data_IF_795181397074
#
_entry.id   IF_795181397074
#
_cell.length_a   1.000
_cell.length_b   1.000
_cell.length_c   1.000
_cell.angle_alpha   90.00
_cell.angle_beta   90.00
_cell.angle_gamma   90.00
#
_symmetry.space_group_name_H-M   'P 1'
#
loop_
_entity.id
_entity.type
_entity.pdbx_description
1 polymer ?
#
# COMPACT_ATOMS: atom_id res chain seq x y z
N UNK A 1 -19.73 11.67 -20.55
CA UNK A 1 -20.88 11.34 -20.04
C UNK A 1 -21.20 12.43 -19.30
N UNK A 2 -22.59 12.53 -18.87
CA UNK A 2 -23.63 13.72 -18.75
C UNK A 2 -22.67 14.52 -17.63
N UNK A 3 -21.78 13.32 -16.21
CA UNK A 3 -21.09 14.16 -15.33
C UNK A 3 -19.56 14.60 -15.88
N UNK A 4 -19.25 14.23 -17.08
CA UNK A 4 -17.74 15.26 -17.42
C UNK A 4 -18.43 15.95 -17.84
N UNK A 5 -19.17 15.93 -18.39
CA UNK A 5 -20.03 17.22 -19.24
C UNK A 5 -20.03 18.37 -17.85
N UNK A 6 -20.53 18.04 -16.58
CA UNK A 6 -21.08 19.23 -15.76
C UNK A 6 -20.11 19.45 -15.16
N UNK A 7 -18.80 18.09 -14.77
CA UNK A 7 -17.55 18.86 -14.24
C UNK A 7 -16.70 19.92 -15.27
N UNK A 8 -16.66 19.50 -16.19
CA UNK A 8 -16.08 20.32 -17.02
C UNK A 8 -16.51 21.98 -17.05
N UNK A 9 -17.88 21.78 -17.25
CA UNK A 9 -18.18 23.38 -17.23
C UNK A 9 -17.95 24.01 -15.37
N UNK A 10 -18.05 23.18 -14.62
CA UNK A 10 -17.71 23.59 -13.02
C UNK A 10 -16.30 24.21 -12.69
N UNK A 11 -15.35 23.36 -13.99
CA UNK A 11 -14.48 23.90 -13.84
C UNK A 11 -13.65 24.90 -14.37
N UNK A 12 -14.32 25.57 -15.64
CA UNK A 12 -14.59 26.68 -16.35
C UNK A 12 -14.91 28.07 -15.58
N UNK A 13 -15.75 27.80 -14.61
CA UNK A 13 -16.14 28.62 -13.39
C UNK A 13 -15.26 28.55 -12.30
N UNK A 14 -14.82 27.65 -11.71
CA UNK A 14 -13.82 26.98 -10.68
C UNK A 14 -12.88 26.86 -10.60
N UNK A 15 -11.90 27.05 -11.36
CA UNK A 15 -10.44 26.45 -11.82
C UNK A 15 -9.58 25.67 -10.46
N UNK A 16 -9.32 24.66 -10.30
CA UNK A 16 -8.75 24.74 -9.27
C UNK A 16 -9.65 24.10 -8.02
N UNK A 17 -10.68 24.10 -7.76
CA UNK A 17 -11.94 23.77 -6.84
C UNK A 17 -11.26 22.26 -6.59
N UNK A 18 -11.53 21.60 -5.03
CA UNK A 18 -11.57 20.86 -4.49
C UNK A 18 -12.56 19.68 -4.89
N UNK A 19 -13.72 20.27 -4.63
CA UNK A 19 -15.08 19.84 -5.29
C UNK A 19 -15.04 18.83 -7.02
N UNK A 20 -14.49 20.31 -7.62
CA UNK A 20 -14.18 19.39 -8.85
C UNK A 20 -13.65 18.95 -9.43
N UNK A 21 -12.28 19.01 -8.63
CA UNK A 21 -10.90 17.69 -8.51
C UNK A 21 -11.43 16.38 -8.19
N UNK A 22 -11.94 16.76 -7.06
CA UNK A 22 -12.79 15.25 -6.35
C UNK A 22 -13.50 14.70 -7.30
N UNK A 23 -14.48 15.87 -7.87
CA UNK A 23 -15.09 14.66 -9.61
C UNK A 23 -14.63 14.12 -10.36
N UNK A 24 -13.39 15.44 -10.99
CA UNK A 24 -12.75 14.71 -12.00
C UNK A 24 -11.71 13.16 -11.53
N UNK A 25 -11.35 12.72 -10.41
CA UNK A 25 -10.69 12.14 -9.71
C UNK A 25 -11.08 10.64 -9.90
N UNK A 26 -12.71 10.86 -9.17
CA UNK A 26 -13.85 9.84 -9.21
C UNK A 26 -14.29 9.14 -10.66
N UNK A 27 -14.24 10.68 -11.60
CA UNK A 27 -14.71 9.66 -13.04
C UNK A 27 -13.33 8.56 -13.70
N UNK A 28 -12.31 9.40 -13.28
CA UNK A 28 -11.18 8.73 -13.80
C UNK A 28 -10.51 7.28 -12.86
N UNK A 29 -10.77 7.57 -11.71
CA UNK A 29 -10.75 6.21 -11.06
C UNK A 29 -11.66 5.07 -11.79
N UNK A 30 -13.48 5.41 -12.22
CA UNK A 30 -14.16 4.35 -12.20
C UNK A 30 -14.04 4.16 -14.02
N UNK A 31 -13.13 5.44 -14.97
CA UNK A 31 -12.67 4.84 -16.20
C UNK A 31 -11.61 3.92 -16.16
N UNK A 32 -10.98 3.63 -14.66
CA UNK A 32 -9.48 2.80 -15.09
C UNK A 32 -8.26 4.09 -15.53
N UNK A 33 -9.13 5.31 -15.73
CA UNK A 33 -7.65 6.22 -16.36
C UNK A 33 -6.71 6.84 -15.56
N UNK A 34 -5.46 5.89 -15.13
CA UNK A 34 -5.00 5.96 -13.65
C UNK A 34 -3.91 7.30 -13.93
N UNK A 35 -3.62 8.04 -15.45
CA UNK A 35 -2.92 9.05 -15.87
C UNK A 35 -3.71 10.09 -15.11
N UNK A 36 -4.83 9.94 -15.46
CA UNK A 36 -5.87 11.27 -15.05
C UNK A 36 -5.67 11.49 -13.51
N UNK A 37 -6.00 9.79 -13.10
CA UNK A 37 -6.31 9.91 -11.98
C UNK A 37 -5.37 10.35 -10.83
N UNK A 38 -3.96 9.75 -11.40
CA UNK A 38 -2.79 10.61 -10.70
C UNK A 38 -2.64 12.23 -10.63
N UNK A 39 -3.19 12.62 -12.42
CA UNK A 39 -2.75 14.13 -12.23
C UNK A 39 -3.71 15.04 -10.94
N UNK A 40 -5.28 14.17 -11.49
CA UNK A 40 -6.15 15.48 -10.71
C UNK A 40 -6.19 14.96 -8.96
N UNK A 41 -4.98 14.15 -9.01
CA UNK A 41 -5.21 13.78 -7.34
C UNK A 41 -4.28 14.83 -6.61
N UNK A 42 -2.90 14.88 -7.90
CA UNK A 42 -1.51 15.82 -7.45
C UNK A 42 -2.30 16.97 -7.74
N UNK A 43 -3.33 17.61 -8.58
CA UNK A 43 -3.70 18.91 -8.25
C UNK A 43 -4.40 19.40 -6.79
N UNK A 44 -5.17 18.01 -6.90
CA UNK A 44 -5.89 18.37 -5.32
C UNK A 44 -4.91 18.15 -3.93
N UNK A 45 -3.73 17.52 -4.23
CA UNK A 45 -2.59 17.30 -2.57
C UNK A 45 -2.03 18.83 -3.11
N UNK A 46 -2.13 19.88 -4.08
CA UNK A 46 -1.69 20.72 -4.24
C UNK A 46 -2.39 22.00 -3.61
N UNK A 47 -3.78 21.39 -2.92
CA UNK A 47 -4.85 22.52 -2.13
C UNK A 47 -4.44 21.99 -1.06
N UNK A 48 -4.42 20.31 -1.04
CA UNK A 48 -4.57 19.71 0.69
C UNK A 48 -3.28 19.03 0.74
N UNK A 49 -2.35 19.56 1.40
CA UNK A 49 -1.14 18.55 1.02
C UNK A 49 -1.21 17.92 2.23
N UNK A 50 -2.02 17.79 2.83
CA UNK A 50 -1.72 16.78 4.15
C UNK A 50 -3.37 16.01 4.10
N UNK A 51 -3.59 15.88 2.53
CA UNK A 51 -5.03 14.63 2.67
C UNK A 51 -4.76 13.52 3.09
N UNK A 52 -4.88 12.55 3.79
CA UNK A 52 -3.72 11.27 3.96
C UNK A 52 -5.18 9.98 2.85
N UNK A 53 -6.54 10.72 2.62
CA UNK A 53 -7.00 9.97 1.84
C UNK A 53 -6.96 10.31 0.05
N UNK A 54 -6.15 11.22 -0.31
CA UNK A 54 -5.69 11.17 -1.46
C UNK A 54 -4.48 10.54 -1.95
N UNK A 55 -3.56 10.38 -0.54
CA UNK A 55 -1.97 9.75 -0.50
C UNK A 55 -2.51 8.40 -0.68
N UNK A 56 -3.55 7.39 0.45
CA UNK A 56 -4.42 6.39 0.13
C UNK A 56 -4.45 5.66 -1.39
N UNK A 57 -5.43 6.86 -2.18
CA UNK A 57 -5.85 6.44 -3.42
C UNK A 57 -4.72 6.38 -4.59
N UNK A 58 -3.86 7.36 -4.08
CA UNK A 58 -2.31 7.21 -4.94
C UNK A 58 -2.01 5.95 -4.83
N UNK A 59 -1.65 5.63 -3.38
CA UNK A 59 -0.80 4.21 -2.93
C UNK A 59 -1.75 3.09 -3.45
N UNK A 60 -2.93 2.93 -3.24
CA UNK A 60 -3.58 1.77 -3.88
C UNK A 60 -3.52 1.82 -5.37
N UNK A 61 -4.16 2.83 -6.26
CA UNK A 61 -3.56 2.57 -7.60
C UNK A 61 -2.49 2.33 -8.12
N UNK A 62 -1.20 2.60 -7.50
CA UNK A 62 -0.08 1.89 -8.00
C UNK A 62 0.52 0.80 -7.18
N UNK A 63 -0.37 0.02 -6.30
CA UNK A 63 -0.06 -1.18 -6.02
C UNK A 63 -0.99 -1.66 -7.59
N UNK A 64 -2.39 -1.78 -8.30
CA UNK A 64 -3.16 -2.43 -8.86
C UNK A 64 -1.71 -2.10 -10.52
N UNK A 65 -1.33 -0.97 -10.85
CA UNK A 65 0.06 -0.63 -11.31
C UNK A 65 1.19 -1.46 -11.72
N UNK A 66 1.16 -2.11 -10.30
CA UNK A 66 2.48 -2.96 -9.70
C UNK A 66 3.99 -2.00 -9.75
N UNK A 67 3.73 -1.06 -9.26
CA UNK A 67 4.92 0.51 -8.96
C UNK A 67 4.73 0.21 -7.16
N UNK A 68 5.52 -0.58 -6.96
CA UNK A 68 5.43 -1.07 -5.83
C UNK A 68 6.20 0.04 -4.58
N UNK A 69 7.20 0.64 -4.91
CA UNK A 69 8.33 1.63 -4.99
C UNK A 69 7.37 3.23 -4.79
N UNK A 70 6.50 3.32 -5.35
CA UNK A 70 5.34 4.57 -5.11
C UNK A 70 4.20 4.09 -4.85
N UNK A 71 3.52 2.81 -4.64
CA UNK A 71 2.67 2.29 -3.46
C UNK A 71 3.31 2.51 -2.07
N UNK A 72 4.70 2.29 -2.04
CA UNK A 72 4.85 2.66 -0.78
C UNK A 72 4.99 3.55 -0.07
N UNK A 73 5.65 3.98 -0.86
CA UNK A 73 5.70 6.38 -0.77
C UNK A 73 4.68 6.96 -0.49
N UNK A 74 3.36 6.65 -1.46
CA UNK A 74 2.11 7.19 -0.77
C UNK A 74 1.49 6.75 0.24
N UNK A 75 1.47 5.18 0.49
CA UNK A 75 0.94 4.94 1.55
C UNK A 75 1.72 5.26 3.30
N UNK A 76 2.82 5.28 2.76
CA UNK A 76 3.60 5.94 4.51
C UNK A 76 2.83 7.31 4.33
N UNK A 77 2.93 8.40 3.19
CA UNK A 77 2.36 9.46 3.53
C UNK A 77 1.24 9.53 4.23
N UNK A 78 0.42 8.98 4.04
CA UNK A 78 -0.98 8.58 4.23
C UNK A 78 -0.72 8.33 5.80
N UNK A 79 -0.36 7.50 5.75
CA UNK A 79 -0.04 6.62 7.54
C UNK A 79 1.17 8.14 8.81
N UNK A 80 1.87 8.33 7.94
CA UNK A 80 2.82 9.87 8.04
C UNK A 80 1.77 11.31 9.13
N UNK A 81 0.52 11.07 8.13
CA UNK A 81 -0.41 12.04 7.78
C UNK A 81 -1.61 11.52 9.66
N UNK A 82 -1.75 10.03 9.26
CA UNK A 82 -2.95 9.54 10.25
C UNK A 82 -2.34 8.39 10.98
N UNK A 83 -1.53 8.07 11.83
CA UNK A 83 -0.76 6.66 12.01
C UNK A 83 -1.45 6.05 12.56
N UNK A 84 -3.06 6.24 12.96
CA UNK A 84 -4.09 5.03 13.03
C UNK A 84 -4.56 4.75 11.86
N UNK A 85 -4.43 4.98 10.44
CA UNK A 85 -5.10 4.89 9.16
C UNK A 85 -5.33 3.36 9.08
N UNK A 86 -6.10 2.41 9.34
CA UNK A 86 -6.15 0.98 9.13
C UNK A 86 -5.86 0.85 7.89
N UNK A 87 -7.13 1.50 6.83
CA UNK A 87 -7.01 0.77 5.39
C UNK A 87 -5.37 1.07 4.94
N UNK A 88 -4.42 2.17 5.39
CA UNK A 88 -3.35 2.31 4.90
C UNK A 88 -2.39 1.17 5.46
N UNK A 89 -2.53 0.99 6.55
CA UNK A 89 -1.59 -0.03 7.55
C UNK A 89 -1.80 -1.18 6.58
N UNK A 90 -3.41 -1.67 6.11
CA UNK A 90 -3.71 -3.09 5.15
C UNK A 90 -2.86 -2.94 4.44
N UNK A 91 -3.33 -1.89 3.56
CA UNK A 91 -2.71 -2.15 1.86
C UNK A 91 -0.82 -1.97 2.17
N UNK A 92 -0.50 -1.40 3.23
CA UNK A 92 1.37 -1.54 2.94
C UNK A 92 2.00 -2.95 3.22
N UNK A 93 0.71 -3.36 4.48
CA UNK A 93 1.23 -4.52 4.93
C UNK A 93 0.98 -5.59 3.97
N UNK A 94 -0.26 -5.54 2.92
CA UNK A 94 -0.49 -6.77 1.90
C UNK A 94 0.84 -6.34 0.45
N UNK A 95 1.15 -5.01 0.37
CA UNK A 95 2.33 -4.77 -0.85
C UNK A 95 3.42 -5.39 -0.16
N UNK A 96 3.81 -5.27 1.06
CA UNK A 96 5.02 -5.84 1.32
C UNK A 96 5.02 -7.47 1.52
N UNK A 97 4.18 -8.18 1.68
CA UNK A 97 3.89 -9.54 1.70
C UNK A 97 4.32 -10.16 -0.08
N UNK A 98 3.13 -9.35 -0.78
CA UNK A 98 3.12 -9.83 -2.13
C UNK A 98 4.37 -9.49 -2.98
N UNK A 99 5.29 -8.34 -2.23
CA UNK A 99 6.44 -7.74 -3.09
C UNK A 99 7.11 -9.12 -2.41
N UNK A 100 7.58 -9.47 -1.12
CA UNK A 100 8.72 -10.44 -1.16
C UNK A 100 8.16 -11.51 -1.71
N UNK A 101 6.57 -12.25 -1.65
CA UNK A 101 6.75 -13.46 -2.42
C UNK A 101 6.88 -13.02 -4.02
N UNK A 102 6.70 -12.27 -5.00
CA UNK A 102 7.20 -11.89 -6.10
C UNK A 102 8.85 -12.20 -6.29
N UNK A 103 9.71 -11.48 -5.15
CA UNK A 103 11.18 -11.64 -4.97
C UNK A 103 11.23 -13.07 -4.99
N UNK A 104 10.65 -13.92 -3.67
CA UNK A 104 11.17 -15.02 -3.56
C UNK A 104 10.79 -15.72 -4.52
N UNK A 105 9.70 -16.24 -5.58
CA UNK A 105 9.34 -16.62 -6.84
C UNK A 105 10.70 -16.27 -7.81
N UNK A 106 11.58 -14.88 -8.06
CA UNK A 106 12.14 -15.18 -8.78
C UNK A 106 13.45 -15.27 -8.69
N UNK A 107 13.94 -15.55 -7.09
CA UNK A 107 14.72 -16.23 -6.63
C UNK A 107 15.07 -17.47 -6.77
N UNK A 108 13.77 -18.00 -7.02
CA UNK A 108 13.41 -19.70 -6.79
C UNK A 108 13.47 -20.08 -8.60
N UNK A 109 13.40 -19.16 -9.47
CA UNK A 109 13.60 -19.58 -10.66
C UNK A 109 15.39 -19.21 -10.86
N UNK A 110 16.23 -18.88 -10.43
CA UNK A 110 17.81 -18.75 -10.76
C UNK A 110 18.00 -20.03 -10.74
N UNK A 111 19.35 -20.37 -11.11
CA UNK A 111 20.43 -21.57 -10.70
C UNK A 111 20.81 -21.39 -9.34
N UNK A 112 20.92 -22.15 -8.09
CA UNK A 112 21.12 -21.60 -6.73
C UNK A 112 22.28 -21.57 -6.56
N UNK A 113 23.39 -21.59 -7.45
CA UNK A 113 24.18 -20.83 -7.27
C UNK A 113 24.71 -19.60 -7.94
N UNK A 114 23.50 -18.87 -8.55
CA UNK A 114 23.66 -17.70 -9.44
C UNK A 114 24.38 -16.71 -7.65
N UNK A 115 24.37 -15.59 -7.82
CA UNK A 115 24.93 -14.90 -7.12
C UNK A 115 23.85 -13.83 -6.66
N UNK A 116 22.78 -13.41 -7.24
CA UNK A 116 21.55 -12.85 -6.94
C UNK A 116 20.18 -13.24 -6.02
N UNK A 117 20.56 -14.87 -6.10
CA UNK A 117 19.75 -15.69 -5.17
C UNK A 117 20.24 -14.85 -3.76
N UNK A 118 21.16 -15.20 -3.06
CA UNK A 118 21.26 -13.96 -1.96
C UNK A 118 20.34 -12.78 -1.30
N UNK A 119 21.41 -12.13 -2.52
CA UNK A 119 20.85 -10.57 -2.50
C UNK A 119 18.93 -10.56 -2.85
N UNK A 120 18.17 -11.49 -3.25
CA UNK A 120 16.84 -11.66 -3.36
C UNK A 120 16.09 -11.79 -2.50
N UNK A 121 17.04 -13.45 -1.57
CA UNK A 121 16.67 -13.30 0.21
C UNK A 121 16.43 -12.51 0.66
N UNK A 122 17.84 -11.34 0.73
CA UNK A 122 17.74 -10.66 1.04
C UNK A 122 16.99 -9.13 1.67
N UNK A 123 16.24 -9.35 0.27
CA UNK A 123 15.73 -7.87 0.36
C UNK A 123 14.20 -8.18 0.12
N UNK A 124 14.03 -9.73 0.34
CA UNK A 124 12.54 -10.27 0.54
C UNK A 124 12.19 -10.60 2.12
N UNK A 125 13.62 -10.54 2.77
CA UNK A 125 13.72 -10.52 4.27
C UNK A 125 13.05 -8.71 5.06
N UNK A 126 14.19 -8.16 4.01
CA UNK A 126 14.00 -6.96 4.40
C UNK A 126 12.35 -6.78 4.61
N UNK A 127 12.02 -6.73 3.20
CA UNK A 127 10.58 -6.38 3.22
C UNK A 127 9.41 -7.23 3.90
N UNK A 128 9.50 -7.79 4.42
CA UNK A 128 8.81 -9.11 5.48
C UNK A 128 8.86 -8.09 6.97
N UNK A 129 10.42 -7.86 6.97
CA UNK A 129 10.38 -6.94 7.95
C UNK A 129 9.92 -5.39 8.23
N UNK A 130 9.77 -4.85 6.93
CA UNK A 130 9.11 -3.53 6.91
C UNK A 130 7.60 -3.67 7.03
N UNK A 131 6.84 -5.05 7.07
CA UNK A 131 5.87 -5.38 7.16
C UNK A 131 5.22 -5.27 8.72
N UNK A 132 5.91 -5.52 9.62
CA UNK A 132 5.64 -5.80 10.92
C UNK A 132 5.20 -4.26 11.55
N UNK A 133 5.27 -3.13 11.46
CA UNK A 133 4.58 -2.03 12.06
C UNK A 133 3.03 -1.73 11.94
N UNK A 134 2.94 -2.30 10.56
CA UNK A 134 1.52 -2.30 10.11
C UNK A 134 0.85 -3.08 10.07
N UNK A 135 1.25 -4.56 10.32
CA UNK A 135 1.11 -5.94 10.41
C UNK A 135 0.50 -5.77 12.34
N UNK A 136 1.12 -4.88 13.20
CA UNK A 136 1.16 -4.60 14.25
C UNK A 136 -0.25 -3.67 14.52
N UNK A 137 0.18 -2.88 13.93
CA UNK A 137 -1.06 -1.97 14.11
C UNK A 137 -2.99 -2.85 13.70
N UNK A 138 -2.84 -3.68 12.19
CA UNK A 138 -3.89 -4.28 11.93
C UNK A 138 -4.02 -5.49 12.50
N UNK A 139 -3.14 -6.32 13.74
CA UNK A 139 -3.92 -6.79 15.11
C UNK A 139 -4.41 -6.21 15.82
N UNK A 140 -4.18 -5.29 16.43
CA UNK A 140 -4.69 -4.69 17.25
C UNK A 140 -6.39 -4.11 17.12
N UNK A 141 -6.68 -3.63 15.80
CA UNK A 141 -8.05 -3.52 15.02
C UNK A 141 -8.86 -4.58 15.05
N UNK A 142 -8.13 -6.11 14.34
CA UNK A 142 -8.54 -6.92 13.70
C UNK A 142 -7.97 -8.23 15.02
N UNK A 143 -8.14 -8.64 16.10
CA UNK A 143 -7.33 -9.30 17.34
C UNK A 143 -7.66 -10.67 17.15
N UNK A 144 -8.97 -11.15 16.25
CA UNK A 144 -9.03 -12.57 15.83
C UNK A 144 -8.12 -13.17 14.27
N UNK A 145 -7.96 -11.93 13.65
CA UNK A 145 -7.44 -12.47 12.15
C UNK A 145 -6.24 -13.41 12.14
N UNK A 146 -6.51 -14.49 12.19
CA UNK A 146 -5.80 -15.77 12.15
C UNK A 146 -4.59 -15.57 10.75
N UNK A 147 -4.90 -14.52 9.59
CA UNK A 147 -3.97 -13.84 8.57
C UNK A 147 -2.89 -13.26 8.88
N UNK A 148 -3.65 -12.38 9.57
CA UNK A 148 -2.91 -10.59 10.04
C UNK A 148 -1.38 -11.30 11.00
N UNK A 149 -2.39 -12.56 11.97
CA UNK A 149 -1.03 -13.52 13.15
C UNK A 149 0.24 -14.35 12.26
N UNK A 150 -0.63 -14.70 11.45
CA UNK A 150 0.34 -15.96 10.16
C UNK A 150 1.35 -14.82 9.88
N UNK A 151 0.98 -13.79 9.17
CA UNK A 151 1.56 -12.92 8.22
C UNK A 151 2.92 -11.79 9.69
N UNK A 152 2.43 -11.83 10.91
CA UNK A 152 3.44 -11.14 11.81
C UNK A 152 4.19 -12.08 12.57
N UNK A 153 3.71 -14.19 12.22
CA UNK A 153 4.65 -14.45 12.61
C UNK A 153 6.02 -15.12 11.67
N UNK A 154 5.66 -14.82 10.20
CA UNK A 154 6.54 -14.73 9.11
C UNK A 154 7.38 -13.95 8.87
N UNK A 155 6.72 -12.29 9.15
CA UNK A 155 7.51 -10.80 9.19
C UNK A 155 8.02 -11.32 10.75
N UNK A 156 8.05 -12.04 12.13
CA UNK A 156 9.36 -11.61 12.59
C UNK A 156 10.21 -12.54 12.71
N UNK A 157 9.66 -13.92 12.08
CA UNK A 157 10.98 -14.77 11.94
C UNK A 157 12.34 -14.49 10.95
N UNK A 158 11.67 -13.78 9.81
CA UNK A 158 12.23 -12.77 9.03
C UNK A 158 13.25 -11.78 9.65
N UNK A 159 12.58 -11.04 10.85
CA UNK A 159 13.54 -9.76 11.18
C UNK A 159 14.35 -10.92 12.48
N UNK A 160 14.33 -12.09 13.09
CA UNK A 160 15.30 -12.96 13.59
C UNK A 160 14.41 -13.07 14.91
N UNK A 161 13.66 -12.12 15.26
CA UNK A 161 12.64 -12.48 16.34
C UNK A 161 12.10 -13.65 16.79
N UNK A 162 12.55 -14.64 17.11
CA UNK A 162 12.15 -16.36 17.00
C UNK A 162 10.88 -15.98 18.39
N UNK A 163 11.00 -14.95 19.74
CA UNK A 163 9.83 -14.92 20.60
C UNK A 163 8.50 -14.48 20.02
N UNK A 164 8.82 -13.49 19.14
CA UNK A 164 7.56 -13.08 18.75
C UNK A 164 7.16 -13.85 17.53
N UNK A 165 8.11 -14.68 17.05
CA UNK A 165 7.44 -16.10 15.79
C UNK A 165 6.57 -16.65 16.03
N UNK A 166 7.35 -17.45 17.71
CA UNK A 166 6.40 -18.39 18.19
C UNK A 166 5.30 -17.80 19.16
N UNK A 167 5.36 -16.54 19.23
CA UNK A 167 3.82 -16.03 20.03
C UNK A 167 2.99 -15.95 18.96
N UNK A 168 2.74 -15.35 17.97
CA UNK A 168 2.02 -15.20 16.80
C UNK A 168 2.05 -16.57 15.96
N UNK A 169 2.62 -17.52 15.57
CA UNK A 169 2.60 -18.71 14.90
C UNK A 169 1.24 -19.89 16.15
N UNK A 170 1.58 -19.28 17.46
CA UNK A 170 1.32 -20.11 18.04
C UNK A 170 -0.81 -19.96 18.34
N UNK A 171 -0.73 -18.33 18.54
CA UNK A 171 -1.71 -17.56 18.54
C UNK A 171 -2.52 -18.26 17.06
N UNK A 172 -1.89 -18.13 15.90
CA UNK A 172 -2.98 -18.66 14.66
C UNK A 172 -3.49 -19.83 14.53
N UNK A 173 -3.13 -20.97 15.35
CA UNK A 173 -3.16 -21.97 15.20
C UNK A 173 -4.80 -22.29 16.12
N UNK A 174 -4.56 -22.22 17.24
CA UNK A 174 -5.68 -21.53 18.33
C UNK A 174 -6.92 -21.14 17.47
#
# INVERSE_FOLDING_TARGET
>A
TKAEELTNVANDLFPNDMTVLTNFINIALKSGDTDKSEKYINEALELDPNNKQLYYILGTSYIELKQNEKAESNLLKAIEIDPEYVNAHSNLAALYMDWSIAIGDEARDLDYRDPRVNQLEDQKKELLTKAIPSLEKMIVAFPDNKSVMKNLAMAYRASGNEEKFKEWYDKSKN
#
